data_IF_324289433766
#
_entry.id   IF_324289433766
#
_cell.length_a   1.000
_cell.length_b   1.000
_cell.length_c   1.000
_cell.angle_alpha   90.00
_cell.angle_beta   90.00
_cell.angle_gamma   90.00
#
_symmetry.space_group_name_H-M   'P 1'
#
loop_
_entity.id
_entity.type
_entity.pdbx_description
1 polymer ?
#
# COMPACT_ATOMS: atom_id res chain seq x y z
N UNK A 1 20.97 34.81 -7.00
CA UNK A 1 19.85 33.97 -7.54
C UNK A 1 20.12 32.46 -7.63
N UNK A 2 20.52 31.97 -6.65
CA UNK A 2 21.28 30.31 -7.00
C UNK A 2 19.98 29.19 -8.08
N UNK A 3 20.33 29.15 -9.43
CA UNK A 3 19.67 28.29 -10.46
C UNK A 3 20.59 26.86 -9.62
N UNK A 4 19.28 26.08 -9.58
CA UNK A 4 19.49 24.85 -9.37
C UNK A 4 19.00 24.34 -10.35
N UNK A 5 20.51 23.11 -11.29
CA UNK A 5 20.39 22.51 -12.07
C UNK A 5 19.27 21.78 -12.46
N UNK A 6 18.59 21.67 -13.25
CA UNK A 6 17.30 20.38 -13.24
C UNK A 6 18.36 19.21 -12.93
N UNK A 7 18.43 18.19 -12.49
CA UNK A 7 18.92 17.10 -12.54
C UNK A 7 17.78 16.13 -12.74
N UNK A 8 18.32 15.56 -14.38
CA UNK A 8 17.85 14.14 -14.71
C UNK A 8 18.12 13.12 -14.04
N UNK A 9 17.31 12.79 -13.13
CA UNK A 9 17.17 11.66 -12.79
C UNK A 9 17.13 10.75 -13.66
N UNK A 10 18.38 9.49 -13.57
CA UNK A 10 17.65 8.10 -13.81
C UNK A 10 16.56 7.61 -14.45
N UNK A 11 15.95 7.28 -14.97
CA UNK A 11 15.10 6.80 -15.46
C UNK A 11 14.48 5.61 -14.15
N UNK A 12 13.41 6.26 -13.05
CA UNK A 12 12.71 5.50 -11.94
C UNK A 12 12.36 4.18 -12.27
N UNK A 13 12.99 3.11 -12.64
CA UNK A 13 12.94 1.93 -13.25
C UNK A 13 12.36 0.66 -11.93
N UNK A 14 12.84 1.16 -11.04
CA UNK A 14 12.27 1.15 -9.49
C UNK A 14 11.47 2.00 -8.44
N UNK A 15 10.44 1.41 -7.96
CA UNK A 15 9.48 2.43 -7.00
C UNK A 15 8.37 3.23 -7.08
N UNK A 16 7.80 4.03 -7.18
CA UNK A 16 7.09 5.01 -7.19
C UNK A 16 6.74 5.23 -8.92
N UNK A 17 8.04 5.48 -9.91
CA UNK A 17 7.62 5.94 -10.85
C UNK A 17 7.46 4.43 -11.71
N UNK A 18 7.31 3.38 -11.41
CA UNK A 18 6.43 2.49 -11.86
C UNK A 18 5.35 2.35 -12.65
N UNK A 19 4.89 1.82 -14.05
CA UNK A 19 3.86 2.06 -14.18
C UNK A 19 2.65 0.95 -13.34
N UNK A 20 2.77 0.37 -12.72
CA UNK A 20 2.07 -0.45 -11.91
C UNK A 20 1.95 0.66 -10.42
N UNK A 21 2.75 1.01 -10.31
CA UNK A 21 3.08 2.24 -9.02
C UNK A 21 1.58 3.27 -9.34
N UNK A 22 1.82 3.85 -10.70
CA UNK A 22 0.98 4.86 -11.42
C UNK A 22 -0.63 4.59 -11.36
N UNK A 23 -0.65 3.35 -11.83
CA UNK A 23 -2.09 2.17 -12.06
C UNK A 23 -2.85 1.89 -10.19
N UNK A 24 -1.66 1.70 -9.63
CA UNK A 24 -1.95 1.60 -7.67
C UNK A 24 -3.00 3.61 -7.72
N UNK A 25 -1.86 4.19 -7.93
CA UNK A 25 -2.50 5.25 -7.37
C UNK A 25 -3.41 6.27 -8.14
N UNK A 26 -3.67 5.80 -9.13
CA UNK A 26 -4.70 6.24 -9.87
C UNK A 26 -6.08 5.51 -9.30
N UNK A 27 -5.95 3.69 -9.26
CA UNK A 27 -7.16 3.52 -8.29
C UNK A 27 -7.54 3.88 -6.88
N UNK A 28 -6.47 3.68 -6.29
CA UNK A 28 -7.02 4.05 -4.98
C UNK A 28 -7.10 5.55 -4.97
N UNK A 29 -7.15 6.27 -5.62
CA UNK A 29 -7.56 8.26 -5.53
C UNK A 29 -9.04 7.87 -6.46
N UNK A 30 -9.57 6.95 -7.41
CA UNK A 30 -10.81 7.00 -7.76
C UNK A 30 -11.58 6.62 -7.51
N UNK A 31 -11.23 5.00 -6.38
CA UNK A 31 -11.82 4.14 -5.98
C UNK A 31 -12.42 4.60 -4.64
N UNK A 32 -11.57 5.20 -3.42
CA UNK A 32 -11.48 5.29 -1.99
C UNK A 32 -12.22 6.49 -1.73
N UNK A 33 -12.97 7.08 -0.33
CA UNK A 33 -13.46 8.18 -0.12
C UNK A 33 -12.12 8.65 0.48
N UNK A 34 -11.90 10.22 0.56
CA UNK A 34 -11.10 10.85 1.10
C UNK A 34 -10.91 11.04 2.52
N UNK A 35 -11.82 9.99 3.51
CA UNK A 35 -11.20 9.81 4.66
C UNK A 35 -10.34 8.45 4.73
N UNK A 36 -10.75 7.69 3.75
CA UNK A 36 -10.33 6.23 3.79
C UNK A 36 -9.11 6.18 4.32
N UNK A 37 -8.65 5.34 5.37
CA UNK A 37 -7.04 5.00 5.78
C UNK A 37 -6.65 3.75 5.17
N UNK A 38 -5.64 3.86 4.38
CA UNK A 38 -4.88 2.75 3.96
C UNK A 38 -3.78 2.61 4.35
N UNK A 39 -3.56 1.51 4.34
CA UNK A 39 -2.24 0.06 5.19
C UNK A 39 -1.56 0.15 3.98
N UNK A 40 -0.10 0.81 4.01
CA UNK A 40 0.61 0.08 2.84
C UNK A 40 2.11 0.61 3.63
N UNK A 41 3.07 -0.31 3.39
CA UNK A 41 4.72 0.44 3.41
C UNK A 41 5.46 1.63 2.92
N UNK A 42 4.93 1.99 1.92
CA UNK A 42 5.28 3.41 1.46
C UNK A 42 4.23 4.40 1.52
N UNK A 43 3.70 4.18 2.28
CA UNK A 43 2.15 5.33 3.04
C UNK A 43 2.79 6.72 2.54
N UNK A 44 3.78 7.01 3.34
CA UNK A 44 3.94 8.72 2.76
C UNK A 44 4.06 9.34 1.02
N UNK A 45 4.55 8.00 0.04
CA UNK A 45 3.92 8.16 -1.18
C UNK A 45 2.72 8.14 -1.54
N UNK A 46 1.75 7.30 -0.99
CA UNK A 46 0.63 6.86 -1.27
C UNK A 46 0.05 7.77 -0.53
N UNK A 47 0.09 8.52 0.28
CA UNK A 47 -0.65 10.06 0.32
C UNK A 47 -0.03 11.63 -0.11
N UNK A 48 1.48 11.16 -0.80
CA UNK A 48 1.65 12.48 -1.85
C UNK A 48 0.89 12.54 -3.22
N UNK A 49 0.76 10.81 -3.71
CA UNK A 49 0.44 10.76 -4.99
C UNK A 49 -1.46 11.06 -5.08
N UNK A 50 -2.03 10.25 -3.85
CA UNK A 50 -3.64 9.91 -3.95
C UNK A 50 -4.02 11.13 -3.31
N UNK A 51 -3.46 11.84 -1.85
CA UNK A 51 -3.93 12.55 -1.14
C UNK A 51 -4.97 11.74 -0.30
N UNK A 52 -4.70 10.37 0.16
CA UNK A 52 -5.58 9.81 1.07
C UNK A 52 -4.57 9.45 2.53
N UNK A 53 -4.97 9.60 3.42
CA UNK A 53 -5.20 9.43 4.81
C UNK A 53 -4.32 7.75 4.41
N UNK A 54 -2.76 7.95 4.71
CA UNK A 54 -2.00 6.21 4.73
C UNK A 54 -1.65 5.85 5.58
N UNK A 55 -1.12 4.65 6.86
CA UNK A 55 -0.34 4.73 7.57
C UNK A 55 0.16 3.06 7.04
N UNK A 56 1.91 3.14 7.49
CA UNK A 56 2.69 2.36 7.20
C UNK A 56 2.92 1.31 7.94
N UNK A 57 2.57 0.10 8.20
CA UNK A 57 2.82 -0.92 8.86
C UNK A 57 4.00 -1.37 9.06
N UNK A 58 4.38 -1.61 10.52
CA UNK A 58 5.59 -2.18 10.65
C UNK A 58 5.58 -4.37 10.81
N UNK A 59 6.60 -4.77 9.98
CA UNK A 59 6.24 -6.64 10.07
C UNK A 59 6.65 -6.71 11.45
N UNK A 60 6.09 -7.36 11.98
CA UNK A 60 6.02 -8.04 13.15
C UNK A 60 6.04 -9.21 13.17
N UNK A 61 6.61 -10.20 13.55
CA UNK A 61 6.36 -11.94 13.73
C UNK A 61 5.10 -11.92 14.43
N UNK A 62 4.43 -11.17 14.71
CA UNK A 62 2.94 -11.33 15.15
C UNK A 62 2.11 -10.81 14.58
N UNK A 63 0.87 -11.71 13.95
CA UNK A 63 -0.26 -11.51 13.50
C UNK A 63 -1.58 -10.72 13.71
N UNK A 64 -1.77 -10.70 14.94
CA UNK A 64 -2.53 -10.32 16.17
C UNK A 64 -1.99 -8.74 16.10
N UNK A 65 -0.85 -8.27 16.40
CA UNK A 65 -0.54 -7.44 16.32
C UNK A 65 -0.83 -6.43 15.28
N UNK A 66 -0.48 -6.71 14.06
CA UNK A 66 -0.54 -5.63 13.09
C UNK A 66 -2.60 -6.04 12.55
N UNK A 67 -3.48 -7.21 13.25
CA UNK A 67 -4.42 -6.97 12.47
C UNK A 67 -5.07 -6.48 13.74
N UNK A 68 -4.42 -5.80 14.86
CA UNK A 68 -5.14 -5.09 16.25
C UNK A 68 -4.57 -3.46 15.58
N UNK A 69 -3.34 -3.17 15.29
CA UNK A 69 -3.10 -1.86 14.53
C UNK A 69 -3.74 -1.48 13.49
N UNK A 70 -4.35 -2.40 12.74
CA UNK A 70 -5.33 -1.95 11.55
C UNK A 70 -6.54 -1.46 11.83
N UNK A 71 -6.59 -2.17 12.83
CA UNK A 71 -8.41 -1.91 13.22
C UNK A 71 -8.42 -0.85 14.11
N UNK A 72 -7.16 -0.29 15.12
CA UNK A 72 -7.74 0.64 15.56
C UNK A 72 -7.31 1.54 14.77
N UNK A 73 -6.83 1.95 13.81
CA UNK A 73 -6.61 3.23 13.35
C UNK A 73 -7.97 3.04 12.01
N UNK A 74 -8.95 2.11 11.89
CA UNK A 74 -10.02 1.66 11.46
C UNK A 74 -9.92 2.22 9.64
N UNK A 75 -8.67 1.20 9.30
CA UNK A 75 -8.27 1.25 8.25
C UNK A 75 -9.19 0.52 7.55
N UNK A 76 -9.59 1.37 6.25
CA UNK A 76 -10.40 0.72 5.43
C UNK A 76 -9.77 -0.45 3.77
N UNK A 77 -8.05 -0.24 3.98
CA UNK A 77 -7.85 -1.03 2.64
C UNK A 77 -6.35 -1.41 3.13
N UNK A 78 -6.30 -2.45 2.78
CA UNK A 78 -4.82 -2.89 3.26
C UNK A 78 -3.98 -2.98 1.19
N UNK A 79 -2.78 -2.75 1.26
CA UNK A 79 -2.09 -2.82 -0.19
C UNK A 79 -0.68 -3.75 0.47
N UNK A 80 -0.49 -4.59 -0.58
CA UNK A 80 0.28 -5.48 -0.58
C UNK A 80 1.40 -5.69 -1.82
N UNK A 81 2.67 -6.08 -1.43
CA UNK A 81 3.29 -6.23 -2.85
C UNK A 81 3.60 -7.84 -3.32
N UNK A 82 3.29 -7.97 -4.34
CA UNK A 82 3.40 -9.44 -4.94
C UNK A 82 4.59 -9.66 -5.39
N UNK A 83 5.46 -8.78 -5.66
CA UNK A 83 7.05 -8.99 -5.83
C UNK A 83 7.87 -10.32 -5.07
N UNK A 84 8.53 -10.63 -5.25
CA UNK A 84 9.00 -12.26 -4.16
C UNK A 84 10.20 -11.33 -4.10
N UNK A 85 10.60 -10.28 -4.29
CA UNK A 85 12.01 -9.91 -3.49
C UNK A 85 11.81 -9.30 -2.29
N UNK A 86 10.03 -8.79 -2.01
CA UNK A 86 9.84 -8.25 -0.69
C UNK A 86 9.42 -8.89 0.42
N UNK A 87 10.75 -8.56 1.57
CA UNK A 87 10.86 -9.84 2.44
C UNK A 87 9.69 -9.76 3.03
N UNK A 88 8.32 -9.14 2.94
CA UNK A 88 7.26 -9.23 3.56
C UNK A 88 5.99 -10.08 3.08
N UNK A 89 5.99 -10.64 2.16
CA UNK A 89 5.31 -11.22 1.28
C UNK A 89 5.29 -12.44 1.83
N UNK A 90 5.82 -13.48 2.63
CA UNK A 90 5.56 -14.33 2.90
C UNK A 90 4.70 -14.41 4.39
N UNK A 91 5.00 -13.14 5.49
CA UNK A 91 4.32 -12.65 6.39
C UNK A 91 2.93 -12.68 5.65
N UNK A 92 2.98 -11.47 4.85
CA UNK A 92 1.56 -11.20 4.47
C UNK A 92 1.00 -12.24 3.80
N UNK A 93 1.14 -13.22 2.96
CA UNK A 93 0.46 -14.44 2.45
C UNK A 93 -0.55 -14.80 3.60
N UNK A 94 0.71 -14.84 4.42
CA UNK A 94 -0.01 -16.16 6.01
C UNK A 94 -1.25 -15.27 6.53
N UNK A 95 -1.16 -13.93 6.41
CA UNK A 95 -1.94 -13.06 7.13
C UNK A 95 -3.24 -12.84 6.56
N UNK A 96 -3.47 -12.59 5.09
CA UNK A 96 -4.15 -12.34 4.13
C UNK A 96 -4.89 -14.05 4.28
N UNK A 97 -4.26 -15.07 4.22
CA UNK A 97 -4.79 -16.38 4.50
C UNK A 97 -5.58 -16.79 5.45
N UNK A 98 -4.90 -16.05 6.76
CA UNK A 98 -5.91 -16.11 8.19
C UNK A 98 -7.17 -15.11 7.90
N UNK A 99 -6.55 -14.00 7.96
CA UNK A 99 -7.99 -13.05 7.61
C UNK A 99 -8.99 -12.60 6.46
N UNK A 100 -8.57 -13.84 5.43
CA UNK A 100 -9.53 -14.20 4.43
C UNK A 100 -10.87 -13.29 4.54
N UNK A 101 -11.75 -13.79 5.26
CA UNK A 101 -13.02 -13.52 5.58
C UNK A 101 -13.45 -12.26 6.03
N UNK A 102 -12.42 -11.30 6.27
CA UNK A 102 -12.35 -10.02 6.49
C UNK A 102 -11.88 -9.34 5.55
N UNK A 103 -11.02 -9.76 5.01
CA UNK A 103 -9.97 -9.26 3.56
C UNK A 103 -10.70 -9.43 2.19
N UNK A 104 -11.57 -8.95 1.50
CA UNK A 104 -11.91 -8.96 0.02
C UNK A 104 -11.09 -8.12 -0.70
N UNK A 105 -9.83 -8.75 -2.07
CA UNK A 105 -9.62 -8.37 -2.89
C UNK A 105 -10.34 -7.70 -3.28
N UNK A 106 -10.03 -6.51 -3.53
CA UNK A 106 -10.64 -5.34 -4.46
C UNK A 106 -10.35 -4.81 -5.96
N UNK A 107 -8.58 -4.96 -5.82
CA UNK A 107 -7.62 -4.39 -6.79
C UNK A 107 -6.95 -5.33 -7.03
N UNK A 108 -6.05 -5.23 -8.46
CA UNK A 108 -4.65 -6.09 -8.48
C UNK A 108 -4.26 -5.67 -9.89
N UNK A 109 -2.59 -5.50 -9.64
CA UNK A 109 -2.36 -5.81 -10.26
C UNK A 109 -0.73 -6.37 -10.71
N UNK A 110 0.19 -6.07 -11.52
CA UNK A 110 1.81 -6.89 -11.51
C UNK A 110 2.22 -6.88 -10.04
N UNK A 111 2.27 -5.72 -9.84
CA UNK A 111 3.24 -5.58 -9.00
C UNK A 111 2.54 -5.60 -7.28
N UNK A 112 1.00 -4.93 -7.65
CA UNK A 112 0.27 -4.36 -6.31
C UNK A 112 -0.70 -5.53 -5.98
N UNK A 113 -1.31 -6.01 -5.22
CA UNK A 113 -3.09 -6.42 -4.67
C UNK A 113 -3.92 -5.41 -3.44
N UNK A 114 -4.55 -4.99 -3.67
CA UNK A 114 -5.55 -4.21 -2.97
C UNK A 114 -6.76 -4.91 -2.16
N UNK A 115 -6.75 -4.68 -0.68
CA UNK A 115 -7.69 -5.74 -0.06
C UNK A 115 -8.69 -4.78 0.62
N UNK A 116 -9.70 -4.54 0.36
CA UNK A 116 -10.77 -3.79 1.49
C UNK A 116 -10.90 -4.84 2.54
N UNK A 117 -11.37 -3.96 3.57
CA UNK A 117 -11.21 -4.99 5.13
C UNK A 117 -12.57 -4.58 5.13
N UNK A 118 -13.10 -5.87 5.53
CA UNK A 118 -14.78 -5.98 6.11
C UNK A 118 -15.08 -5.63 7.73
N UNK A 119 -16.16 -5.43 7.95
CA UNK A 119 -16.37 -5.49 9.55
C UNK A 119 -17.01 -7.04 10.00
#
# INVERSE_FOLDING_TARGET
ITQIPRQEYPALSEGVGTREAAELFEYIRSTTEPDDVIVFQKARALSLYTGRPAASYHVTDDDQELWGFIRSIDAAYVVTSREELFRDREFFNGFIARHQAQLEPVYANAEFSVYRIRE
#
